data_IF_530732711149
#
_entry.id   IF_530732711149
#
_cell.length_a   1.000
_cell.length_b   1.000
_cell.length_c   1.000
_cell.angle_alpha   90.00
_cell.angle_beta   90.00
_cell.angle_gamma   90.00
#
_symmetry.space_group_name_H-M   'P 1'
#
loop_
_entity.id
_entity.type
_entity.pdbx_description
1 polymer ?
#
# COMPACT_ATOMS: atom_id res chain seq x y z
N UNK A 1 -2.91 -96.19 -8.04
CA UNK A 1 -1.55 -95.42 -8.32
C UNK A 1 -2.13 -93.87 -9.07
N UNK A 2 -2.62 -93.04 -7.78
CA UNK A 2 -3.64 -92.08 -8.23
C UNK A 2 -2.59 -90.69 -8.26
N UNK A 3 -2.51 -90.55 -9.81
CA UNK A 3 -2.14 -88.92 -10.12
C UNK A 3 -2.68 -87.69 -9.69
N UNK A 4 -2.18 -86.73 -8.81
CA UNK A 4 -2.92 -85.72 -8.51
C UNK A 4 -2.00 -84.72 -9.13
N UNK A 5 -3.05 -83.88 -10.56
CA UNK A 5 -2.69 -83.19 -11.31
C UNK A 5 -2.73 -81.49 -10.41
N UNK A 6 -1.84 -81.06 -10.05
CA UNK A 6 -1.77 -79.35 -9.72
C UNK A 6 -2.01 -78.34 -10.61
N UNK A 7 -3.32 -77.68 -10.65
CA UNK A 7 -3.54 -77.08 -11.66
C UNK A 7 -3.25 -75.93 -10.72
N UNK A 8 -2.06 -74.86 -11.71
CA UNK A 8 -1.79 -73.75 -11.18
C UNK A 8 -2.52 -72.29 -11.68
N UNK A 9 -3.08 -72.29 -11.00
CA UNK A 9 -4.14 -70.55 -10.83
C UNK A 9 -3.23 -69.41 -11.20
N UNK A 10 -2.63 -69.37 -11.91
CA UNK A 10 -2.28 -67.62 -12.19
C UNK A 10 -3.36 -66.35 -11.77
N UNK A 11 -3.26 -66.05 -10.82
CA UNK A 11 -3.93 -65.02 -10.37
C UNK A 11 -3.29 -63.68 -11.03
N UNK A 12 -3.82 -63.15 -11.76
CA UNK A 12 -3.22 -61.92 -12.89
C UNK A 12 -4.01 -60.64 -12.38
N UNK A 13 -2.91 -60.29 -11.08
CA UNK A 13 -3.27 -59.18 -10.70
C UNK A 13 -3.06 -58.00 -11.12
N UNK A 14 -4.54 -57.21 -12.07
CA UNK A 14 -4.63 -56.03 -12.93
C UNK A 14 -4.70 -55.27 -11.68
N UNK A 15 -3.59 -54.20 -11.89
CA UNK A 15 -3.50 -52.96 -10.60
C UNK A 15 -4.31 -52.15 -11.42
N UNK A 16 -5.29 -51.71 -11.18
CA UNK A 16 -6.11 -50.99 -11.49
C UNK A 16 -5.37 -49.54 -10.81
N UNK A 17 -4.71 -49.10 -12.32
CA UNK A 17 -4.01 -47.43 -12.01
C UNK A 17 -5.30 -46.56 -11.70
N UNK A 18 -5.46 -46.48 -10.83
CA UNK A 18 -6.39 -44.98 -10.16
C UNK A 18 -5.96 -43.94 -10.44
N UNK A 19 -6.54 -43.61 -11.79
CA UNK A 19 -5.99 -41.88 -12.02
C UNK A 19 -6.68 -41.42 -11.26
N UNK A 20 -6.56 -40.78 -10.09
CA UNK A 20 -7.15 -40.02 -9.08
C UNK A 20 -6.60 -38.34 -10.32
N UNK A 21 -8.14 -37.78 -10.47
CA UNK A 21 -8.21 -36.83 -10.73
C UNK A 21 -6.97 -35.85 -10.55
N UNK A 22 -6.32 -34.91 -10.88
CA UNK A 22 -5.33 -33.89 -10.60
C UNK A 22 -6.43 -33.17 -9.87
N UNK A 23 -5.94 -32.76 -8.56
CA UNK A 23 -6.62 -31.80 -8.28
C UNK A 23 -6.58 -30.67 -8.34
N UNK A 24 -7.66 -30.22 -8.67
CA UNK A 24 -7.54 -28.38 -9.82
C UNK A 24 -7.09 -27.53 -8.28
N UNK A 25 -5.65 -27.14 -9.06
CA UNK A 25 -5.18 -25.79 -8.32
C UNK A 25 -5.86 -24.42 -8.75
N UNK A 26 -6.31 -23.89 -7.43
CA UNK A 26 -6.61 -22.00 -7.48
C UNK A 26 -5.91 -21.78 -6.52
N UNK A 27 -5.95 -20.33 -7.07
CA UNK A 27 -5.91 -19.14 -5.97
C UNK A 27 -6.38 -17.80 -6.19
N UNK A 28 -6.70 -17.43 -5.17
CA UNK A 28 -7.66 -15.72 -5.22
C UNK A 28 -6.62 -14.82 -4.32
N UNK A 29 -6.59 -13.99 -5.65
CA UNK A 29 -5.57 -12.38 -4.64
C UNK A 29 -7.14 -11.78 -3.93
N UNK A 30 -6.72 -11.24 -2.61
CA UNK A 30 -7.68 -10.67 -2.09
C UNK A 30 -6.81 -10.03 -1.14
N UNK A 31 -7.16 -8.66 -0.39
CA UNK A 31 -6.55 -7.94 0.57
C UNK A 31 -7.45 -6.81 0.71
N UNK A 32 -7.68 -6.35 1.97
CA UNK A 32 -8.41 -5.45 2.64
C UNK A 32 -7.42 -3.72 3.16
N UNK A 33 -8.10 -3.00 3.57
CA UNK A 33 -7.35 -1.82 4.40
C UNK A 33 -7.89 -1.09 5.06
N UNK A 34 -7.23 -0.33 6.02
CA UNK A 34 -8.03 -0.54 7.46
C UNK A 34 -9.02 1.09 7.13
N UNK A 35 -9.09 1.82 6.17
CA UNK A 35 -9.86 2.97 5.44
C UNK A 35 -10.07 2.91 4.00
N UNK A 36 -10.86 3.56 3.90
CA UNK A 36 -11.12 3.81 1.90
C UNK A 36 -10.38 4.96 1.81
N UNK A 37 -10.32 6.06 2.35
CA UNK A 37 -9.55 7.35 2.63
C UNK A 37 -9.03 7.88 3.50
N UNK A 38 -7.70 8.31 3.25
CA UNK A 38 -6.76 9.23 4.43
C UNK A 38 -6.16 10.11 4.09
N UNK A 39 -5.61 10.93 5.03
CA UNK A 39 -5.24 12.43 4.79
C UNK A 39 -4.01 12.65 4.21
N UNK A 40 -2.91 13.14 3.58
CA UNK A 40 -1.34 13.24 3.41
C UNK A 40 -0.97 13.18 4.22
N UNK A 41 0.21 11.90 4.11
CA UNK A 41 1.27 11.68 5.09
C UNK A 41 0.63 10.29 5.97
N UNK A 42 -0.69 9.96 6.01
CA UNK A 42 -1.39 9.15 6.69
C UNK A 42 -0.74 7.46 6.53
N UNK A 43 -0.47 6.82 7.57
CA UNK A 43 0.12 5.41 6.88
C UNK A 43 -1.53 4.58 6.60
N UNK A 44 -0.94 3.95 5.20
CA UNK A 44 -2.02 3.19 4.51
C UNK A 44 -1.76 1.43 5.61
N UNK A 45 -2.66 0.78 6.14
CA UNK A 45 -2.44 -0.78 6.42
C UNK A 45 -3.23 -1.42 5.63
N UNK A 46 -2.18 -1.98 4.79
CA UNK A 46 -2.72 -3.74 3.82
C UNK A 46 -2.68 -4.84 5.02
N UNK A 47 -3.94 -5.66 4.85
CA UNK A 47 -4.34 -6.70 4.95
C UNK A 47 -4.42 -8.01 4.24
N UNK A 48 -3.34 -8.59 3.95
CA UNK A 48 -3.33 -9.90 2.48
C UNK A 48 -4.62 -10.84 3.00
N UNK A 49 -5.70 -11.00 2.05
CA UNK A 49 -6.36 -11.92 2.56
C UNK A 49 -6.36 -13.02 1.63
N UNK A 50 -5.55 -13.46 0.84
CA UNK A 50 -5.16 -14.35 -0.46
C UNK A 50 -5.50 -15.80 0.29
N UNK A 51 -6.35 -16.47 -0.74
CA UNK A 51 -6.56 -17.89 -0.29
C UNK A 51 -5.69 -18.74 -1.22
N UNK A 52 -5.57 -19.90 -1.30
CA UNK A 52 -4.94 -20.83 -2.44
C UNK A 52 -5.98 -22.34 -1.67
N UNK A 53 -6.21 -22.74 -3.25
CA UNK A 53 -6.82 -24.45 -2.93
C UNK A 53 -5.91 -25.69 -3.32
N UNK A 54 -5.33 -26.39 -3.14
CA UNK A 54 -4.54 -27.48 -3.23
C UNK A 54 -3.58 -26.76 -3.90
N UNK A 55 -2.63 -26.09 -2.92
CA UNK A 55 -1.33 -25.03 -3.50
C UNK A 55 -0.94 -24.45 -2.20
N UNK A 56 -0.02 -23.90 -2.29
CA UNK A 56 0.57 -23.00 -1.33
C UNK A 56 0.29 -21.48 -2.14
N UNK A 57 0.79 -20.31 -1.65
CA UNK A 57 0.82 -18.68 -2.24
C UNK A 57 1.87 -18.87 -2.33
N UNK A 58 3.02 -18.83 -3.57
CA UNK A 58 4.51 -18.91 -3.52
C UNK A 58 4.94 -17.74 -3.51
N UNK A 59 4.43 -16.55 -4.20
CA UNK A 59 4.46 -15.45 -4.83
C UNK A 59 3.56 -14.49 -4.51
N UNK A 60 4.10 -12.96 -3.96
CA UNK A 60 3.16 -12.03 -3.70
C UNK A 60 3.75 -10.88 -4.35
N UNK A 61 2.69 -9.71 -5.34
CA UNK A 61 3.64 -8.94 -5.54
C UNK A 61 2.15 -7.93 -5.66
N UNK A 62 2.75 -6.80 -5.22
CA UNK A 62 1.99 -5.62 -4.69
C UNK A 62 2.63 -4.34 -5.77
N UNK A 63 1.30 -4.11 -5.87
CA UNK A 63 2.05 -2.60 -7.25
C UNK A 63 0.79 -1.63 -6.28
N UNK A 64 1.55 -0.58 -5.40
CA UNK A 64 1.22 0.42 -4.41
C UNK A 64 0.98 1.54 -5.59
N UNK A 65 0.61 1.88 -6.66
CA UNK A 65 0.34 2.76 -7.22
C UNK A 65 1.43 3.81 -7.53
N UNK A 66 1.71 4.66 -8.69
CA UNK A 66 2.68 5.53 -9.05
C UNK A 66 4.00 4.55 -9.50
N UNK A 67 3.89 3.50 -9.86
CA UNK A 67 5.34 2.79 -10.35
C UNK A 67 5.69 2.20 -9.13
N UNK A 68 5.03 2.24 -7.77
CA UNK A 68 5.81 1.91 -6.32
C UNK A 68 5.20 0.43 -6.51
N UNK A 69 6.21 -0.65 -6.01
CA UNK A 69 6.20 -2.32 -6.13
C UNK A 69 6.51 -2.85 -5.07
N UNK A 70 5.92 -3.89 -4.49
CA UNK A 70 6.30 -4.61 -3.23
C UNK A 70 6.54 -5.98 -3.36
N UNK A 71 7.49 -7.24 -2.89
CA UNK A 71 7.10 -8.29 -2.96
C UNK A 71 6.71 -8.82 -1.64
N UNK A 72 6.82 -8.04 -0.55
CA UNK A 72 6.11 -8.57 0.81
C UNK A 72 5.02 -9.01 0.54
N UNK A 73 4.41 -9.99 0.94
CA UNK A 73 2.98 -10.15 1.36
C UNK A 73 1.65 -9.09 2.21
N UNK A 74 2.44 -8.39 2.91
CA UNK A 74 1.90 -7.61 3.92
C UNK A 74 2.83 -6.37 3.86
N UNK A 75 3.10 -5.49 2.84
CA UNK A 75 3.90 -4.46 2.81
C UNK A 75 3.31 -3.52 4.22
N UNK A 76 4.46 -2.49 4.75
CA UNK A 76 4.39 -1.65 6.02
C UNK A 76 5.08 -0.67 5.18
N UNK A 77 4.78 0.34 6.44
CA UNK A 77 5.06 1.96 5.97
C UNK A 77 4.41 2.91 4.81
N UNK A 78 3.39 2.34 4.69
CA UNK A 78 3.27 3.03 2.98
C UNK A 78 2.48 4.36 3.45
N UNK A 79 2.87 5.20 2.80
CA UNK A 79 2.15 6.48 2.60
C UNK A 79 2.16 7.26 1.64
N UNK A 80 1.28 8.10 1.38
CA UNK A 80 1.31 9.04 0.27
C UNK A 80 1.39 10.62 0.51
N UNK A 81 2.37 11.39 -0.24
CA UNK A 81 2.55 12.60 -0.25
C UNK A 81 2.04 13.31 -0.86
N UNK A 82 1.05 13.09 -1.41
CA UNK A 82 0.37 14.04 -2.39
C UNK A 82 -1.30 13.51 -2.52
N UNK A 83 -1.96 14.09 -2.47
CA UNK A 83 -3.74 14.22 -2.74
C UNK A 83 -4.15 13.27 -4.21
N UNK A 84 -5.04 12.65 -3.75
CA UNK A 84 -5.66 11.90 -5.25
C UNK A 84 -5.95 9.99 -5.25
N UNK A 85 -6.38 9.63 -6.08
CA UNK A 85 -6.56 8.40 -5.78
C UNK A 85 -5.48 7.46 -6.48
N UNK A 86 -5.21 6.56 -5.91
CA UNK A 86 -4.77 5.88 -5.85
C UNK A 86 -5.18 3.73 -6.05
N UNK A 87 -4.27 3.30 -7.22
CA UNK A 87 -5.02 1.81 -7.88
C UNK A 87 -3.93 0.72 -6.92
N UNK A 88 -4.19 0.58 -6.00
CA UNK A 88 -3.26 -0.65 -5.11
C UNK A 88 -3.80 -2.00 -5.81
N UNK A 89 -2.89 -3.11 -6.52
CA UNK A 89 -2.77 -4.10 -6.93
C UNK A 89 -2.07 -4.89 -6.79
N UNK A 90 -3.23 -6.48 -5.96
CA UNK A 90 -1.89 -7.56 -5.85
C UNK A 90 -2.27 -8.66 -6.31
N UNK A 91 -1.17 -9.31 -6.71
CA UNK A 91 -0.82 -10.55 -7.53
C UNK A 91 -0.63 -11.80 -6.70
N UNK A 92 -0.91 -12.75 -6.85
CA UNK A 92 -0.54 -13.90 -6.24
C UNK A 92 -0.35 -15.03 -7.26
N UNK A 93 0.61 -15.67 -6.81
CA UNK A 93 0.97 -17.09 -7.86
C UNK A 93 1.36 -17.90 -6.68
N UNK A 94 0.72 -19.43 -7.49
CA UNK A 94 1.09 -20.40 -6.84
C UNK A 94 2.19 -21.25 -6.72
N UNK A 95 2.75 -22.33 -5.92
CA UNK A 95 3.41 -23.02 -6.12
C UNK A 95 3.67 -24.26 -6.80
N UNK A 96 2.19 -24.62 -7.49
CA UNK A 96 1.99 -25.80 -8.04
C UNK A 96 1.32 -24.99 -9.36
N UNK A 97 1.97 -24.81 -10.34
CA UNK A 97 1.44 -24.47 -12.02
C UNK A 97 1.29 -23.36 -11.97
N UNK A 98 1.99 -22.35 -11.35
CA UNK A 98 2.28 -21.08 -11.64
C UNK A 98 0.87 -20.20 -12.25
N UNK A 99 -0.20 -20.75 -11.68
CA UNK A 99 -1.51 -20.26 -11.58
C UNK A 99 -1.35 -18.80 -10.31
N UNK A 100 -2.15 -18.05 -11.27
CA UNK A 100 -1.80 -16.40 -10.88
C UNK A 100 -3.40 -16.09 -10.93
N UNK A 101 -3.62 -14.82 -9.77
CA UNK A 101 -4.80 -14.16 -9.45
C UNK A 101 -4.12 -12.82 -9.01
N UNK A 102 -5.64 -11.93 -9.77
CA UNK A 102 -5.11 -10.37 -9.19
C UNK A 102 -6.29 -9.79 -8.49
N UNK A 103 -5.89 -8.71 -7.93
CA UNK A 103 -6.96 -8.13 -7.21
C UNK A 103 -6.91 -6.73 -6.83
N UNK A 104 -7.35 -5.73 -7.44
CA UNK A 104 -7.61 -4.22 -7.47
C UNK A 104 -8.23 -3.37 -6.31
N UNK A 105 -8.04 -2.78 -5.68
CA UNK A 105 -8.79 -1.62 -5.01
C UNK A 105 -8.23 -0.15 -5.22
N UNK A 106 -9.17 0.84 -5.39
CA UNK A 106 -8.80 1.94 -5.22
C UNK A 106 -9.08 2.82 -4.09
N UNK A 107 -7.72 3.23 -3.45
CA UNK A 107 -8.14 4.11 -1.96
C UNK A 107 -8.03 5.99 -2.29
N UNK A 108 -8.63 6.66 -1.87
CA UNK A 108 -8.61 7.90 -1.65
C UNK A 108 -7.77 8.89 -0.71
N UNK A 109 -6.91 9.84 -1.37
CA UNK A 109 -5.79 10.54 -0.19
C UNK A 109 -6.05 11.86 -0.67
N UNK A 110 -6.35 12.50 0.56
CA UNK A 110 -7.07 14.11 0.60
C UNK A 110 -6.02 14.77 1.35
N UNK A 111 -6.03 15.74 0.77
CA UNK A 111 -5.04 17.06 1.28
C UNK A 111 -6.34 18.10 2.38
N UNK A 112 -6.56 17.51 3.13
CA UNK A 112 -7.29 18.42 4.30
C UNK A 112 -6.33 19.71 5.39
N UNK A 113 -5.03 19.70 4.93
CA UNK A 113 -4.40 20.63 5.82
C UNK A 113 -4.63 22.21 5.18
N UNK A 114 -5.18 22.58 6.35
CA UNK A 114 -5.63 24.25 7.13
C UNK A 114 -3.82 25.22 6.79
N UNK A 115 -3.46 25.74 5.14
CA UNK A 115 -2.74 26.76 5.33
C UNK A 115 -2.50 27.41 6.57
N UNK A 116 -1.63 27.86 7.34
CA UNK A 116 -1.24 28.60 7.59
C UNK A 116 -1.30 30.65 7.72
N UNK A 117 -1.82 31.08 8.10
CA UNK A 117 -1.86 32.79 7.79
C UNK A 117 -0.96 33.41 8.58
N UNK A 118 -0.33 33.79 7.40
CA UNK A 118 0.80 34.79 7.91
C UNK A 118 0.38 36.12 8.54
N UNK A 119 0.72 36.45 10.11
CA UNK A 119 0.24 37.72 10.41
C UNK A 119 1.78 38.54 11.46
N UNK A 120 1.63 39.77 11.56
CA UNK A 120 2.88 40.08 12.41
C UNK A 120 2.52 41.64 12.62
N UNK A 121 3.28 42.34 14.04
CA UNK A 121 3.07 43.15 14.87
C UNK A 121 4.47 44.03 14.52
N UNK A 122 4.33 45.59 14.69
CA UNK A 122 5.32 45.89 14.67
C UNK A 122 5.47 47.22 16.11
N UNK A 123 6.97 47.62 16.35
CA UNK A 123 6.84 48.78 16.90
C UNK A 123 8.30 49.43 16.65
N UNK A 124 7.89 50.89 16.93
CA UNK A 124 7.03 51.59 17.31
C UNK A 124 6.13 51.33 16.18
N UNK A 125 5.00 52.20 16.60
CA UNK A 125 3.85 52.37 15.14
C UNK A 125 4.31 53.34 14.31
N UNK A 126 4.89 54.38 14.89
CA UNK A 126 5.62 55.57 13.61
C UNK A 126 6.71 55.13 13.88
N UNK A 127 7.60 54.50 12.63
CA UNK A 127 8.57 54.54 12.17
C UNK A 127 9.39 55.75 11.82
N UNK A 128 10.23 56.16 11.94
CA UNK A 128 11.89 56.82 11.77
C UNK A 128 12.89 56.80 11.30
N UNK A 129 13.16 57.00 10.63
CA UNK A 129 14.53 56.53 9.64
C UNK A 129 15.76 56.71 10.46
N UNK A 130 16.44 55.79 10.50
CA UNK A 130 18.26 55.10 11.43
C UNK A 130 17.73 54.80 12.79
N UNK A 131 15.85 54.53 12.67
CA UNK A 131 15.41 53.95 14.00
C UNK A 131 15.86 52.34 14.12
N UNK A 132 15.58 51.65 15.24
CA UNK A 132 15.41 50.19 15.29
C UNK A 132 13.84 49.98 14.78
N UNK A 133 13.41 48.93 14.22
CA UNK A 133 11.96 48.48 14.09
C UNK A 133 12.22 47.22 14.78
N UNK A 134 10.97 46.53 15.64
CA UNK A 134 10.93 45.26 15.99
C UNK A 134 9.95 44.96 15.49
N UNK A 135 10.12 43.92 14.44
CA UNK A 135 8.48 43.23 14.54
C UNK A 135 8.24 41.89 15.13
N UNK A 136 7.54 41.77 15.24
CA UNK A 136 7.02 40.13 16.40
C UNK A 136 5.82 39.76 15.21
N UNK A 137 6.22 38.12 14.82
CA UNK A 137 4.95 36.94 14.28
C UNK A 137 4.27 37.19 15.24
N UNK A 138 2.94 36.71 14.85
CA UNK A 138 1.51 36.27 15.10
C UNK A 138 1.13 35.60 13.94
N UNK A 139 1.48 35.00 13.88
CA UNK A 139 1.09 34.28 12.52
C UNK A 139 0.49 32.34 13.04
N UNK A 140 -0.52 32.24 12.71
CA UNK A 140 -1.44 31.28 13.06
C UNK A 140 -1.76 30.20 11.69
N UNK A 141 -1.98 28.85 12.72
CA UNK A 141 -2.21 27.98 11.46
C UNK A 141 -3.27 27.13 12.44
N UNK A 142 -4.62 26.99 12.08
CA UNK A 142 -6.18 26.46 12.72
C UNK A 142 -5.63 24.92 13.13
N UNK A 143 -5.36 23.85 12.20
CA UNK A 143 -4.83 22.50 12.09
C UNK A 143 -3.98 21.73 12.59
N UNK A 144 -2.65 22.86 12.44
CA UNK A 144 -1.30 22.68 12.67
C UNK A 144 0.08 23.68 13.67
N UNK A 145 0.89 23.13 13.87
CA UNK A 145 2.09 24.80 13.89
C UNK A 145 2.85 25.14 12.67
N UNK A 146 2.47 26.86 12.80
CA UNK A 146 3.97 27.28 12.19
C UNK A 146 5.15 27.00 12.19
N UNK A 147 5.84 26.32 10.78
CA UNK A 147 7.27 25.62 11.91
C UNK A 147 8.38 26.25 10.83
N UNK A 148 8.35 27.32 10.25
CA UNK A 148 9.17 27.97 9.22
C UNK A 148 8.52 29.46 9.06
N UNK A 149 9.45 30.36 9.30
CA UNK A 149 9.38 31.65 8.22
C UNK A 149 10.33 32.32 7.94
N UNK A 150 9.70 33.44 6.89
CA UNK A 150 10.82 33.70 5.62
C UNK A 150 10.36 35.18 6.01
N UNK A 151 10.56 36.31 6.25
CA UNK A 151 10.71 37.85 6.09
C UNK A 151 11.27 38.35 5.02
N UNK A 152 10.37 39.17 4.43
CA UNK A 152 11.44 39.91 3.00
C UNK A 152 10.90 41.30 3.40
N UNK A 153 11.85 42.14 3.64
CA UNK A 153 11.95 43.68 4.21
C UNK A 153 12.33 44.27 2.64
N UNK A 154 10.93 45.25 2.27
CA UNK A 154 11.30 45.72 0.80
C UNK A 154 12.58 46.34 0.18
N UNK A 155 12.84 46.78 -0.73
CA UNK A 155 13.89 47.39 -1.46
C UNK A 155 13.26 48.68 -1.46
N UNK A 156 13.99 49.46 -0.89
CA UNK A 156 13.91 51.51 -1.54
C UNK A 156 14.35 51.48 -2.72
N UNK A 157 12.50 52.09 -3.47
CA UNK A 157 12.45 52.38 -4.56
C UNK A 157 12.93 54.23 -4.17
N UNK A 158 13.95 54.71 -4.64
CA UNK A 158 14.53 55.82 -4.93
C UNK A 158 13.41 56.28 -6.02
N UNK A 159 12.48 57.07 -5.78
CA UNK A 159 12.14 58.17 -7.12
C UNK A 159 13.25 58.62 -7.91
#
# INVERSE_FOLDING_TARGET
MKRFIYMLAAFALMGAVSCQPDEEVAVHASFTTDKESYDVGDPVVLTNTSTAENALIAICKGELGKGVVSIEPTPENISYVQAGEYVIKLTVTSDRGAKKSSFEKTIRVVDNNIRPVADFTWSPEKVVAGEPVQFTDRSTDEDGEVVAWEWKFGTTTSD
#
